data_IF_544205927423
#
_entry.id   IF_544205927423
#
_cell.length_a   1.000
_cell.length_b   1.000
_cell.length_c   1.000
_cell.angle_alpha   90.00
_cell.angle_beta   90.00
_cell.angle_gamma   90.00
#
_symmetry.space_group_name_H-M   'P 1'
#
loop_
_entity.id
_entity.type
_entity.pdbx_description
1 polymer ?
#
# COMPACT_ATOMS: atom_id res chain seq x y z
N UNK A 1 10.07 15.64 -2.88
CA UNK A 1 8.72 14.17 -2.65
C UNK A 1 7.18 14.91 -2.99
N UNK A 2 6.58 14.37 -3.42
CA UNK A 2 5.17 14.56 -3.05
C UNK A 2 4.91 14.14 -2.13
N UNK A 3 4.02 15.20 -1.65
CA UNK A 3 3.06 15.07 -0.05
C UNK A 3 1.74 13.93 -0.07
N UNK A 4 1.65 12.76 0.12
CA UNK A 4 0.25 12.48 0.38
C UNK A 4 -0.68 12.97 0.97
N UNK A 5 -1.53 13.49 0.97
CA UNK A 5 -1.92 15.01 1.78
C UNK A 5 -3.70 14.46 2.11
N UNK A 6 -4.49 14.07 3.07
CA UNK A 6 -6.16 14.09 2.92
C UNK A 6 -6.37 14.60 2.22
N UNK A 7 -7.25 14.58 1.55
CA UNK A 7 -8.16 15.19 0.54
C UNK A 7 -9.21 16.12 1.06
N UNK A 8 -9.38 15.90 2.25
CA UNK A 8 -10.57 16.47 3.07
C UNK A 8 -9.94 17.66 4.38
N UNK A 9 -8.92 17.25 4.79
CA UNK A 9 -8.41 18.16 6.11
C UNK A 9 -6.72 18.62 5.58
N UNK A 10 -6.44 18.16 4.41
CA UNK A 10 -5.00 17.82 4.38
C UNK A 10 -4.02 18.08 4.72
N UNK A 11 -4.07 17.04 5.95
CA UNK A 11 -3.23 16.60 7.06
C UNK A 11 -1.98 15.73 6.05
N UNK A 12 -0.95 15.37 6.82
CA UNK A 12 0.29 14.34 5.73
C UNK A 12 -0.66 12.96 6.17
N UNK A 13 -0.81 12.53 5.12
CA UNK A 13 -1.71 10.96 5.63
C UNK A 13 -0.44 9.74 6.35
N UNK A 14 -0.90 9.12 7.04
CA UNK A 14 -0.24 7.60 7.31
C UNK A 14 0.17 6.58 6.73
N UNK A 15 1.02 5.84 6.28
CA UNK A 15 1.48 4.73 5.61
C UNK A 15 1.11 3.19 6.51
N UNK A 16 0.42 2.56 6.01
CA UNK A 16 0.97 1.31 6.59
C UNK A 16 0.33 0.11 5.63
N UNK A 17 0.92 -1.03 5.67
CA UNK A 17 0.52 -2.06 5.03
C UNK A 17 -0.89 -2.69 5.66
N UNK A 18 -2.07 -3.26 5.06
CA UNK A 18 -3.04 -3.81 5.36
C UNK A 18 -2.94 -5.06 4.52
N UNK A 19 -4.13 -5.79 5.15
CA UNK A 19 -4.54 -6.68 4.06
C UNK A 19 -6.51 -7.12 4.17
N UNK A 20 -6.95 -7.04 3.08
CA UNK A 20 -8.52 -7.30 3.14
C UNK A 20 -9.06 -8.45 3.74
N UNK A 21 -9.73 -7.94 4.53
CA UNK A 21 -10.48 -9.36 5.61
C UNK A 21 -10.88 -10.19 4.91
N UNK A 22 -11.65 -10.35 3.67
CA UNK A 22 -12.00 -11.61 3.10
C UNK A 22 -11.43 -12.15 2.00
N UNK A 23 -10.48 -11.20 1.36
CA UNK A 23 -9.46 -11.46 -0.04
C UNK A 23 -8.08 -11.89 0.81
N UNK A 24 -7.63 -11.66 1.90
CA UNK A 24 -6.63 -11.74 2.89
C UNK A 24 -5.41 -11.11 1.65
N UNK A 25 -5.55 -10.45 0.65
CA UNK A 25 -4.54 -9.66 -0.28
C UNK A 25 -3.83 -8.53 0.47
N UNK A 26 -2.76 -8.55 0.95
CA UNK A 26 -1.82 -7.30 1.13
C UNK A 26 -2.42 -5.74 0.21
N UNK A 27 -2.65 -4.55 0.86
CA UNK A 27 -2.81 -3.39 0.04
C UNK A 27 -1.91 -2.39 0.92
N UNK A 28 -1.91 -0.93 0.05
CA UNK A 28 -1.21 -0.07 0.82
C UNK A 28 -2.40 0.95 1.55
N UNK A 29 -2.76 1.01 3.16
CA UNK A 29 -3.64 1.70 3.83
C UNK A 29 -2.69 2.90 3.67
N UNK A 30 -3.69 4.40 3.83
CA UNK A 30 -3.61 5.33 4.08
C UNK A 30 -4.23 5.84 4.88
N UNK A 31 -3.99 6.94 6.14
CA UNK A 31 -4.60 7.04 7.07
C UNK A 31 -4.30 8.36 7.71
N UNK A 32 -5.72 9.50 7.69
CA UNK A 32 -5.87 10.46 8.11
C UNK A 32 -5.63 10.36 9.92
N UNK A 33 -4.53 11.56 10.18
CA UNK A 33 -4.70 11.23 11.88
C UNK A 33 -5.66 12.13 12.69
N UNK A 34 -6.31 12.88 11.67
CA UNK A 34 -7.32 13.66 12.80
C UNK A 34 -8.77 13.01 12.51
N UNK A 35 -8.83 12.13 12.32
CA UNK A 35 -10.33 11.65 12.63
C UNK A 35 -10.75 9.71 11.99
N UNK A 36 -9.27 9.31 11.56
CA UNK A 36 -8.68 7.85 11.60
C UNK A 36 -9.51 7.13 10.05
N UNK A 37 -9.59 7.99 9.25
CA UNK A 37 -10.70 7.94 7.80
C UNK A 37 -9.50 7.18 6.91
N UNK A 38 -9.85 5.93 6.20
CA UNK A 38 -9.11 5.16 5.44
C UNK A 38 -9.28 5.52 4.57
N UNK A 39 -8.07 5.70 3.32
CA UNK A 39 -8.06 5.37 2.27
C UNK A 39 -7.26 3.88 1.14
N UNK A 40 -7.44 3.39 0.57
CA UNK A 40 -7.13 2.02 -0.37
C UNK A 40 -6.40 2.72 -1.44
N UNK A 41 -4.96 2.35 -1.50
CA UNK A 41 -4.03 2.78 -2.54
C UNK A 41 -4.02 1.45 -3.36
N UNK A 42 -3.58 1.67 -4.34
CA UNK A 42 -2.75 0.55 -5.61
C UNK A 42 -1.79 0.93 -6.39
N UNK A 43 -0.75 0.25 -6.18
CA UNK A 43 0.91 0.34 -7.35
C UNK A 43 -0.14 -0.46 -8.53
N UNK A 44 0.06 0.70 -9.65
CA UNK A 44 -0.29 0.23 -10.98
C UNK A 44 0.63 0.04 -11.91
N UNK A 45 1.68 0.46 -11.51
CA UNK A 45 2.87 0.38 -12.33
C UNK A 45 3.55 -0.87 -12.34
N UNK A 46 2.94 -1.88 -13.85
CA UNK A 46 3.03 -3.12 -14.36
C UNK A 46 4.63 -3.39 -14.23
N UNK A 47 5.94 -2.70 -14.34
CA UNK A 47 7.50 -2.79 -14.45
C UNK A 47 7.62 -3.18 -12.83
N UNK A 48 7.70 -2.45 -12.02
CA UNK A 48 7.20 -2.65 -10.62
C UNK A 48 7.05 -3.74 -10.07
N UNK A 49 5.58 -3.92 -9.92
CA UNK A 49 4.95 -5.11 -10.05
C UNK A 49 5.54 -6.80 -10.35
N UNK A 50 6.05 -6.43 -11.79
CA UNK A 50 6.97 -7.78 -12.42
C UNK A 50 8.26 -8.69 -11.57
N UNK A 51 8.92 -6.83 -11.21
CA UNK A 51 9.85 -6.92 -10.40
C UNK A 51 9.66 -7.69 -9.17
N UNK A 52 9.00 -7.08 -8.40
CA UNK A 52 8.25 -7.47 -6.97
C UNK A 52 8.23 -8.80 -7.07
N UNK A 53 7.10 -9.31 -8.36
CA UNK A 53 6.92 -10.75 -8.36
C UNK A 53 7.77 -11.22 -8.34
N UNK A 54 8.92 -11.34 -9.34
CA UNK A 54 10.43 -12.42 -9.61
C UNK A 54 10.72 -11.93 -8.52
N UNK A 55 11.10 -11.36 -7.63
CA UNK A 55 12.03 -11.30 -6.20
C UNK A 55 11.56 -12.25 -5.35
N UNK A 56 9.70 -12.29 -5.35
CA UNK A 56 9.33 -13.20 -4.42
C UNK A 56 9.48 -14.59 -4.63
N UNK A 57 9.16 -14.99 -5.81
CA UNK A 57 9.42 -15.80 -6.56
C UNK A 57 10.60 -16.27 -6.53
N UNK A 58 11.61 -16.03 -6.46
CA UNK A 58 13.26 -16.53 -6.02
C UNK A 58 13.80 -16.73 -4.86
N UNK A 59 13.44 -15.83 -3.88
CA UNK A 59 13.52 -16.27 -2.51
C UNK A 59 12.14 -17.84 -1.84
N UNK A 60 11.32 -18.24 -2.84
CA UNK A 60 10.74 -19.37 -2.53
C UNK A 60 11.57 -20.64 -3.06
N UNK A 61 12.25 -20.25 -3.83
CA UNK A 61 13.06 -21.66 -4.35
C UNK A 61 14.32 -22.19 -3.53
N UNK A 62 14.76 -21.10 -2.54
CA UNK A 62 16.17 -21.44 -1.56
C UNK A 62 15.46 -21.58 -0.20
N UNK A 63 14.35 -22.04 -0.16
CA UNK A 63 14.00 -22.28 1.71
C UNK A 63 13.19 -23.53 1.41
#
# INVERSE_FOLDING_TARGET
MNEILCPICTSRLNIRMAKGRISNKPFIMLICPKDGRHFRAFISDQTYIARVLEEKTRGMRDG
#
